data_IF_876657529875
#
_entry.id   IF_876657529875
#
_cell.length_a   1.000
_cell.length_b   1.000
_cell.length_c   1.000
_cell.angle_alpha   90.00
_cell.angle_beta   90.00
_cell.angle_gamma   90.00
#
_symmetry.space_group_name_H-M   'P 1'
#
loop_
_entity.id
_entity.type
_entity.pdbx_description
1 polymer ?
#
# COMPACT_ATOMS: atom_id res chain seq x y z
N UNK A 1 -60.84 52.54 3.68
CA UNK A 1 -59.21 52.54 3.17
C UNK A 1 -58.90 51.21 4.21
N UNK A 2 -58.72 50.78 3.71
CA UNK A 2 -58.23 49.06 4.23
C UNK A 2 -56.88 48.90 3.17
N UNK A 3 -55.79 49.01 3.68
CA UNK A 3 -54.07 49.55 3.34
C UNK A 3 -53.91 47.45 3.23
N UNK A 4 -53.87 46.81 1.93
CA UNK A 4 -53.89 45.43 2.08
C UNK A 4 -51.67 45.19 1.95
N UNK A 5 -51.19 44.96 3.36
CA UNK A 5 -49.60 44.52 3.40
C UNK A 5 -49.68 43.22 2.53
N UNK A 6 -48.97 43.16 1.59
CA UNK A 6 -48.32 42.17 0.64
C UNK A 6 -46.93 41.58 1.48
N UNK A 7 -47.22 40.45 1.96
CA UNK A 7 -45.88 39.67 1.94
C UNK A 7 -45.19 38.83 0.96
N UNK A 8 -44.43 39.38 0.54
CA UNK A 8 -43.19 38.72 -0.41
C UNK A 8 -42.76 37.60 0.01
N UNK A 9 -42.52 36.68 0.12
CA UNK A 9 -42.06 35.43 0.42
C UNK A 9 -40.93 35.19 -0.57
N UNK A 10 -39.44 35.51 0.01
CA UNK A 10 -38.37 35.54 -1.24
C UNK A 10 -38.15 33.56 -0.27
N UNK A 11 -38.19 33.08 -1.27
CA UNK A 11 -37.45 31.61 -1.29
C UNK A 11 -36.24 31.60 -1.64
N UNK A 12 -35.18 31.46 -0.94
CA UNK A 12 -34.28 31.45 -1.69
C UNK A 12 -33.66 30.34 -1.41
N UNK A 13 -33.70 29.30 -2.80
CA UNK A 13 -32.93 28.40 -3.16
C UNK A 13 -31.81 28.18 -2.96
N UNK A 14 -31.14 27.82 -1.94
CA UNK A 14 -30.20 27.10 -1.68
C UNK A 14 -29.56 26.02 -3.29
N UNK A 15 -28.84 26.40 -4.05
CA UNK A 15 -28.35 25.74 -4.88
C UNK A 15 -27.09 25.07 -4.21
N UNK A 16 -27.11 23.83 -3.38
CA UNK A 16 -26.33 23.17 -2.84
C UNK A 16 -25.14 22.21 -4.30
N UNK A 17 -24.54 23.51 -4.85
CA UNK A 17 -23.77 23.17 -5.90
C UNK A 17 -23.15 21.94 -5.74
N UNK A 18 -23.41 20.55 -5.90
CA UNK A 18 -22.86 19.24 -5.44
C UNK A 18 -21.50 19.68 -6.85
N UNK A 19 -20.56 19.81 -6.39
CA UNK A 19 -19.33 19.94 -7.12
C UNK A 19 -18.56 18.51 -7.07
N UNK A 20 -19.40 18.07 -8.46
CA UNK A 20 -18.92 16.69 -9.13
C UNK A 20 -17.75 16.55 -9.31
N UNK A 21 -16.63 16.45 -8.66
CA UNK A 21 -15.26 16.40 -8.66
C UNK A 21 -15.46 14.82 -9.67
N UNK A 22 -15.10 14.66 -10.87
CA UNK A 22 -14.52 13.74 -11.73
C UNK A 22 -13.47 12.82 -11.10
N UNK A 23 -14.13 11.68 -10.95
CA UNK A 23 -13.24 10.36 -9.99
C UNK A 23 -11.87 10.47 -10.78
N UNK A 24 -10.60 10.85 -10.31
CA UNK A 24 -9.43 10.47 -10.75
C UNK A 24 -9.01 8.97 -10.82
N UNK A 25 -8.43 9.14 -12.58
CA UNK A 25 -7.83 7.60 -12.84
C UNK A 25 -6.75 7.18 -11.97
N UNK A 26 -6.25 6.03 -11.97
CA UNK A 26 -5.43 5.47 -11.19
C UNK A 26 -3.77 6.37 -11.32
N UNK A 27 -3.63 6.70 -12.70
CA UNK A 27 -2.27 7.32 -13.17
C UNK A 27 -2.02 8.59 -12.51
N UNK A 28 -3.21 9.10 -12.63
CA UNK A 28 -3.81 10.29 -11.80
C UNK A 28 -3.42 10.49 -10.61
N UNK A 29 -4.18 9.42 -9.61
CA UNK A 29 -3.81 9.02 -8.72
C UNK A 29 -2.39 9.14 -7.95
N UNK A 30 -1.99 8.20 -8.84
CA UNK A 30 -0.24 7.87 -8.55
C UNK A 30 0.71 8.82 -8.62
N UNK A 31 0.10 9.82 -9.59
CA UNK A 31 0.87 10.83 -9.88
C UNK A 31 1.02 12.19 -8.90
N UNK A 32 0.43 12.01 -7.92
CA UNK A 32 -0.36 13.54 -6.53
C UNK A 32 0.42 12.63 -5.46
N UNK A 33 0.92 11.39 -5.35
CA UNK A 33 1.61 10.65 -4.24
C UNK A 33 2.71 11.43 -4.54
N UNK A 34 3.30 11.96 -3.45
CA UNK A 34 4.98 12.50 -3.78
C UNK A 34 5.63 11.77 -2.86
N UNK A 35 5.36 11.31 -1.68
CA UNK A 35 5.92 10.01 -0.95
C UNK A 35 5.10 9.05 0.08
N UNK A 36 4.81 8.01 0.00
CA UNK A 36 3.55 7.47 0.54
C UNK A 36 4.41 6.44 1.73
N UNK A 37 3.74 6.40 2.97
CA UNK A 37 4.54 5.59 4.01
C UNK A 37 3.23 4.57 4.22
N UNK A 38 4.11 3.30 5.03
CA UNK A 38 3.04 2.23 5.43
C UNK A 38 3.16 2.11 6.99
N UNK A 39 2.20 2.02 7.26
CA UNK A 39 1.78 2.14 9.05
C UNK A 39 2.19 0.48 8.76
N UNK A 40 3.62 0.04 8.95
CA UNK A 40 3.80 -1.28 8.70
C UNK A 40 4.12 -2.16 10.48
N UNK A 41 3.45 -3.38 10.47
CA UNK A 41 2.98 -4.10 11.90
C UNK A 41 2.34 -3.41 12.47
N UNK A 42 0.79 -3.08 12.39
CA UNK A 42 0.31 -2.48 12.89
C UNK A 42 -1.00 -3.02 13.13
N UNK A 43 -1.78 -2.88 11.86
CA UNK A 43 -3.09 -3.25 11.58
C UNK A 43 -3.10 -5.05 10.70
N UNK A 44 -2.04 -4.94 10.82
CA UNK A 44 -1.99 -6.95 10.06
C UNK A 44 -1.29 -7.62 11.07
N UNK A 45 -1.16 -7.02 12.09
CA UNK A 45 -0.61 -8.50 12.90
C UNK A 45 -1.72 -9.26 13.54
N UNK A 46 -1.22 -10.23 14.40
CA UNK A 46 -1.83 -11.26 14.85
C UNK A 46 -1.53 -11.33 16.17
N UNK A 47 -2.32 -11.66 17.22
CA UNK A 47 -2.66 -11.32 18.77
C UNK A 47 -1.63 -13.07 18.81
N UNK A 48 -1.25 -12.94 20.17
CA UNK A 48 -0.24 -14.03 20.68
C UNK A 48 -0.58 -15.06 20.68
N UNK A 49 -0.66 -16.50 19.73
CA UNK A 49 -0.99 -17.60 20.21
C UNK A 49 -2.34 -17.63 19.28
N UNK A 50 -2.73 -16.87 18.08
CA UNK A 50 -3.40 -17.39 16.89
C UNK A 50 -2.28 -17.89 16.12
N UNK A 51 -2.72 -19.06 15.55
CA UNK A 51 -1.80 -19.40 14.63
C UNK A 51 -1.66 -19.09 12.98
N UNK A 52 -3.14 -17.65 12.87
CA UNK A 52 -3.04 -17.57 11.35
C UNK A 52 -3.63 -18.45 10.30
N UNK A 53 -4.14 -19.59 10.79
CA UNK A 53 -5.17 -21.04 9.62
C UNK A 53 -6.80 -20.37 10.03
N UNK A 54 -6.41 -20.58 11.41
CA UNK A 54 -7.91 -20.28 12.05
C UNK A 54 -8.53 -18.71 11.85
N UNK A 55 -10.00 -18.78 11.37
CA UNK A 55 -10.56 -17.88 11.76
C UNK A 55 -10.82 -17.65 12.81
N UNK A 56 -10.84 -16.35 13.34
CA UNK A 56 -10.75 -16.40 14.96
C UNK A 56 -12.02 -15.30 14.68
N UNK A 57 -13.17 -16.78 15.41
CA UNK A 57 -15.08 -15.46 15.69
C UNK A 57 -14.38 -14.97 16.65
N UNK A 58 -14.69 -13.78 16.87
CA UNK A 58 -15.00 -12.88 17.78
C UNK A 58 -13.91 -12.33 19.10
N UNK A 59 -12.76 -12.48 18.43
CA UNK A 59 -11.78 -11.75 19.12
C UNK A 59 -11.97 -10.30 18.96
N UNK A 60 -12.50 -9.56 19.88
CA UNK A 60 -12.79 -8.27 20.47
C UNK A 60 -11.80 -7.63 19.79
N UNK A 61 -11.70 -7.05 19.14
CA UNK A 61 -11.41 -5.49 18.98
C UNK A 61 -10.83 -5.21 20.36
N UNK A 62 -9.58 -5.35 20.34
CA UNK A 62 -8.96 -4.41 20.90
C UNK A 62 -8.75 -4.64 22.36
N UNK A 63 -9.14 -5.79 22.82
CA UNK A 63 -8.73 -5.99 24.48
C UNK A 63 -7.20 -6.97 24.12
N UNK A 64 -6.86 -7.49 23.50
CA UNK A 64 -5.44 -8.31 23.33
C UNK A 64 -4.36 -7.25 22.18
N UNK A 65 -5.41 -6.55 21.64
CA UNK A 65 -4.72 -5.32 20.45
C UNK A 65 -3.92 -5.78 19.92
N UNK A 66 -4.61 -6.60 18.56
CA UNK A 66 -3.82 -7.19 16.85
C UNK A 66 -3.47 -6.12 16.86
N UNK A 67 -3.69 -4.56 17.01
CA UNK A 67 -2.70 -3.65 16.47
C UNK A 67 -1.55 -3.22 17.39
N UNK A 68 -1.57 -3.55 18.57
CA UNK A 68 0.11 -3.65 19.31
C UNK A 68 0.38 -5.09 19.16
N UNK A 69 -0.03 -6.37 18.52
CA UNK A 69 0.65 -7.40 19.46
C UNK A 69 1.96 -7.64 18.50
N UNK A 70 2.54 -6.88 17.81
CA UNK A 70 3.89 -6.58 17.52
C UNK A 70 4.85 -5.86 18.00
N UNK A 71 4.50 -5.45 19.22
CA UNK A 71 5.04 -4.16 20.32
C UNK A 71 5.06 -2.66 19.82
N UNK A 72 4.38 -2.15 18.61
CA UNK A 72 3.82 -1.08 18.26
C UNK A 72 3.19 -0.70 19.48
N UNK A 73 2.50 0.24 19.74
CA UNK A 73 1.69 1.32 20.36
C UNK A 73 0.37 1.70 19.32
N UNK A 74 -0.91 1.78 20.02
CA UNK A 74 -1.84 2.26 19.28
C UNK A 74 -1.89 3.42 18.35
N UNK A 75 -2.22 3.20 17.47
CA UNK A 75 -2.16 4.56 16.47
C UNK A 75 -3.04 5.86 16.94
N UNK A 76 -2.37 6.55 16.75
CA UNK A 76 -2.90 8.23 17.58
C UNK A 76 -2.82 8.89 16.16
N UNK A 77 -3.96 10.03 16.34
CA UNK A 77 -3.95 10.88 15.12
C UNK A 77 -2.92 11.62 15.53
N UNK A 78 -2.02 11.84 16.19
CA UNK A 78 0.03 12.15 16.43
C UNK A 78 0.40 11.74 15.97
N UNK A 79 0.40 10.71 15.26
CA UNK A 79 1.16 9.84 14.62
C UNK A 79 0.86 10.08 13.02
N UNK A 80 -0.59 10.05 12.66
CA UNK A 80 -0.83 10.24 11.34
C UNK A 80 0.02 11.52 10.78
N UNK A 81 -0.07 12.91 12.20
CA UNK A 81 0.24 14.07 11.67
C UNK A 81 1.83 13.88 11.83
N UNK A 82 2.48 13.04 12.53
CA UNK A 82 3.81 13.24 12.68
C UNK A 82 4.36 12.80 11.32
N UNK A 83 3.62 11.79 10.32
CA UNK A 83 4.26 11.36 9.22
C UNK A 83 3.53 12.48 7.72
N UNK A 84 2.58 12.93 8.06
CA UNK A 84 2.26 14.18 7.29
C UNK A 84 2.79 15.08 7.38
N UNK A 85 3.77 15.62 8.72
CA UNK A 85 4.70 16.75 8.75
C UNK A 85 5.85 16.30 8.68
N UNK A 86 6.61 15.17 8.24
CA UNK A 86 7.64 14.50 7.69
C UNK A 86 7.79 14.93 6.30
N UNK A 87 6.74 15.45 5.60
CA UNK A 87 6.47 15.68 4.23
C UNK A 87 5.84 13.93 3.60
N UNK A 88 4.97 13.09 4.18
CA UNK A 88 3.83 12.03 3.36
C UNK A 88 2.89 12.87 3.05
N UNK A 89 2.35 12.46 1.94
CA UNK A 89 0.88 12.72 1.63
C UNK A 89 -0.09 11.82 1.27
N UNK A 90 0.66 10.20 1.61
CA UNK A 90 0.07 8.88 1.49
C UNK A 90 0.18 7.94 2.34
N UNK A 91 -0.55 7.22 2.84
CA UNK A 91 -0.52 6.20 3.63
C UNK A 91 -1.20 5.13 3.59
N UNK A 92 -0.21 3.88 3.20
CA UNK A 92 -1.03 2.54 3.34
C UNK A 92 -0.82 1.96 4.73
N UNK A 93 -2.23 1.63 4.78
CA UNK A 93 -2.49 0.48 5.64
C UNK A 93 -2.81 -0.86 6.17
N UNK A 94 -1.76 -1.59 5.54
CA UNK A 94 -1.78 -2.78 5.99
C UNK A 94 -2.77 -3.76 6.88
N UNK A 95 -3.74 -4.23 6.35
CA UNK A 95 -5.24 -4.54 7.15
C UNK A 95 -4.80 -6.02 7.19
N UNK A 96 -4.81 -6.94 8.36
CA UNK A 96 -5.30 -8.49 8.50
C UNK A 96 -7.04 -8.27 8.71
N UNK A 97 -7.60 -9.16 8.46
CA UNK A 97 -9.13 -8.78 8.44
C UNK A 97 -9.54 -10.78 9.45
N UNK A 98 -8.66 -10.99 9.03
CA UNK A 98 -9.41 -12.96 9.24
C UNK A 98 -9.67 -12.79 10.91
N UNK A 99 -8.12 -12.46 11.90
CA UNK A 99 -8.45 -12.19 13.00
C UNK A 99 -9.92 -11.60 13.89
N UNK A 100 -10.59 -10.93 12.94
CA UNK A 100 -11.86 -9.39 12.78
C UNK A 100 -13.41 -10.10 12.53
N UNK A 101 -13.04 -11.63 12.04
CA UNK A 101 -14.14 -12.14 11.27
C UNK A 101 -15.02 -12.76 12.48
N UNK A 102 -16.41 -12.59 12.52
CA UNK A 102 -17.55 -12.88 13.29
C UNK A 102 -18.28 -13.70 12.93
N UNK A 103 -18.60 -13.82 11.62
CA UNK A 103 -19.35 -14.55 10.97
C UNK A 103 -18.72 -15.71 9.43
N UNK A 104 -17.70 -16.45 9.60
CA UNK A 104 -16.77 -16.75 8.50
C UNK A 104 -17.19 -17.30 7.68
N UNK A 105 -19.53 -17.52 7.67
CA UNK A 105 -19.94 -18.14 6.50
C UNK A 105 -20.41 -16.67 5.35
N UNK A 106 -19.99 -15.55 5.84
CA UNK A 106 -20.56 -14.58 5.73
C UNK A 106 -19.38 -13.42 5.13
N UNK A 107 -18.24 -14.10 5.76
CA UNK A 107 -16.74 -12.96 6.00
C UNK A 107 -17.56 -11.57 6.58
N UNK A 108 -18.41 -11.71 7.54
CA UNK A 108 -18.33 -10.85 8.42
C UNK A 108 -17.50 -9.83 9.17
N UNK A 109 -17.30 -8.84 9.52
CA UNK A 109 -16.24 -8.08 9.90
C UNK A 109 -16.60 -7.65 11.15
N UNK A 110 -15.83 -7.69 12.63
CA UNK A 110 -16.33 -6.61 13.64
C UNK A 110 -16.32 -5.43 13.20
N UNK A 111 -17.78 -4.66 14.12
CA UNK A 111 -17.65 -3.46 13.62
C UNK A 111 -16.95 -2.87 14.63
N UNK A 112 -16.27 -2.81 15.62
CA UNK A 112 -15.21 -2.18 16.46
C UNK A 112 -14.04 -1.92 15.28
N UNK A 113 -13.58 -2.93 14.78
CA UNK A 113 -13.03 -3.35 14.51
C UNK A 113 -12.76 -2.04 12.62
N UNK A 114 -13.78 -2.34 12.13
CA UNK A 114 -14.08 -1.61 10.70
C UNK A 114 -13.84 -0.33 11.09
N UNK A 115 -14.94 0.11 12.46
CA UNK A 115 -14.74 1.47 12.91
C UNK A 115 -13.55 1.92 13.11
N UNK A 116 -12.25 1.61 13.99
CA UNK A 116 -11.16 1.64 14.30
C UNK A 116 -10.31 2.16 13.02
N UNK A 117 -10.67 1.10 11.95
CA UNK A 117 -9.64 1.43 10.52
C UNK A 117 -10.86 2.95 9.92
N UNK A 118 -11.80 3.22 10.09
CA UNK A 118 -12.46 4.43 9.43
C UNK A 118 -11.66 5.93 10.40
N UNK A 119 -11.89 5.18 11.46
CA UNK A 119 -11.15 6.61 12.50
C UNK A 119 -9.59 6.54 12.19
N UNK A 120 -9.03 5.72 11.38
CA UNK A 120 -7.65 6.28 11.19
C UNK A 120 -7.51 6.48 9.91
N UNK A 121 -8.23 6.15 8.76
CA UNK A 121 -8.37 6.72 7.67
C UNK A 121 -8.97 8.30 7.76
N UNK A 122 -10.02 8.57 8.56
CA UNK A 122 -10.75 9.86 8.40
C UNK A 122 -9.87 10.90 8.99
N UNK A 123 -8.47 10.38 10.22
CA UNK A 123 -7.49 11.07 10.71
C UNK A 123 -6.44 11.63 9.03
N UNK A 124 -6.17 10.65 8.21
CA UNK A 124 -5.26 10.32 7.29
C UNK A 124 -6.07 11.52 6.22
N UNK A 125 -7.52 11.67 6.46
CA UNK A 125 -8.15 12.34 5.27
C UNK A 125 -7.90 13.48 5.82
N UNK A 126 -8.29 14.08 7.18
CA UNK A 126 -8.55 15.48 7.39
C UNK A 126 -7.11 16.28 7.35
N UNK A 127 -5.70 15.52 7.16
CA UNK A 127 -4.45 16.00 6.81
C UNK A 127 -4.25 16.03 5.30
N UNK A 128 -5.33 15.93 4.64
CA UNK A 128 -5.50 15.85 2.61
C UNK A 128 -4.12 14.67 2.30
N UNK A 129 -4.36 13.82 2.76
CA UNK A 129 -3.22 11.97 2.66
C UNK A 129 -4.55 11.75 1.60
N UNK A 130 -4.01 10.89 0.95
CA UNK A 130 -4.45 9.81 0.32
C UNK A 130 -4.08 8.45 1.27
N UNK A 131 -4.66 7.53 0.75
CA UNK A 131 -5.02 6.34 1.33
C UNK A 131 -5.01 5.02 0.47
N UNK A 132 -4.42 4.00 0.73
CA UNK A 132 -4.49 2.87 0.93
C UNK A 132 -5.02 1.43 1.58
N UNK A 133 -5.91 0.63 1.26
CA UNK A 133 -6.31 -0.20 2.43
C UNK A 133 -6.36 -1.74 1.45
N UNK A 134 -5.86 -2.68 2.20
CA UNK A 134 -5.33 -3.82 1.29
C UNK A 134 -6.28 -5.25 2.25
N UNK A 135 -6.00 -5.90 2.36
CA UNK A 135 -5.85 -7.45 2.63
C UNK A 135 -4.45 -7.94 2.57
N UNK A 136 -3.71 -8.06 3.78
CA UNK A 136 -2.48 -8.19 4.29
C UNK A 136 -2.60 -9.95 5.26
N UNK A 137 -1.62 -10.49 5.07
CA UNK A 137 -1.09 -11.73 6.27
C UNK A 137 -2.75 -12.61 6.19
N UNK A 138 -3.42 -12.80 5.31
CA UNK A 138 -4.85 -13.87 5.51
C UNK A 138 -3.97 -15.13 5.14
N UNK A 139 -3.94 -16.16 6.29
CA UNK A 139 -3.18 -17.25 6.01
C UNK A 139 -3.99 -17.93 4.79
N UNK A 140 -5.53 -18.32 5.25
CA UNK A 140 -6.19 -19.23 4.18
C UNK A 140 -6.21 -18.36 2.63
N UNK A 141 -5.45 -17.62 2.42
CA UNK A 141 -5.64 -16.58 0.92
C UNK A 141 -3.97 -16.76 0.65
N UNK A 142 -3.32 -16.14 1.26
CA UNK A 142 -1.97 -15.97 0.64
C UNK A 142 -1.18 -16.78 0.79
N UNK A 143 -1.21 -17.88 1.35
CA UNK A 143 -0.65 -19.42 1.53
C UNK A 143 -1.07 -20.15 1.33
N UNK A 144 -2.44 -19.97 -0.01
CA UNK A 144 -2.77 -21.71 -0.61
C UNK A 144 -3.55 -20.92 -1.95
N UNK A 145 -2.36 -20.36 -2.82
CA UNK A 145 -2.17 -20.33 -4.11
C UNK A 145 -2.47 -21.38 -5.00
N UNK A 146 -3.35 -22.70 -4.78
CA UNK A 146 -3.73 -23.69 -5.47
C UNK A 146 -5.24 -23.73 -5.86
N UNK A 147 -5.09 -24.71 -6.53
CA UNK A 147 -6.54 -25.01 -7.61
C UNK A 147 -7.22 -26.22 -6.66
N UNK A 148 -6.79 -26.51 -5.78
CA UNK A 148 -7.51 -27.01 -4.37
C UNK A 148 -8.23 -26.02 -3.63
N UNK A 149 -8.02 -24.87 -3.54
CA UNK A 149 -8.70 -23.69 -2.76
C UNK A 149 -8.49 -23.23 -3.55
N UNK A 150 -9.03 -22.64 -4.72
CA UNK A 150 -9.11 -21.28 -5.65
C UNK A 150 -10.57 -21.14 -5.08
N UNK A 151 -11.43 -22.20 -5.72
CA UNK A 151 -12.91 -21.79 -5.66
C UNK A 151 -13.15 -21.29 -4.42
N UNK A 152 -13.11 -21.92 -3.15
CA UNK A 152 -13.63 -21.39 -1.89
C UNK A 152 -12.56 -20.12 -1.44
N UNK A 153 -11.39 -19.86 -1.75
CA UNK A 153 -10.49 -18.78 -1.61
C UNK A 153 -11.38 -17.55 -2.46
N UNK A 154 -11.84 -17.51 -3.59
CA UNK A 154 -12.16 -16.67 -4.48
C UNK A 154 -13.42 -16.15 -3.62
N UNK A 155 -14.61 -17.41 -3.23
CA UNK A 155 -16.04 -17.19 -2.70
C UNK A 155 -15.93 -16.10 -1.79
N UNK A 156 -14.61 -16.46 -0.55
CA UNK A 156 -14.37 -15.98 1.15
C UNK A 156 -13.46 -14.19 0.56
N UNK A 157 -13.09 -14.68 -0.75
CA UNK A 157 -12.34 -12.90 -0.77
C UNK A 157 -13.41 -12.22 -1.36
N UNK A 158 -14.63 -12.38 -2.49
CA UNK A 158 -15.50 -11.73 -2.69
C UNK A 158 -16.11 -11.15 -1.73
N UNK A 159 -17.01 -12.04 -0.76
CA UNK A 159 -17.42 -11.93 0.57
C UNK A 159 -16.77 -10.90 1.67
N UNK A 160 -15.67 -11.36 1.47
CA UNK A 160 -14.60 -10.36 2.59
C UNK A 160 -14.85 -8.83 1.67
N UNK A 161 -14.14 -8.51 0.71
CA UNK A 161 -14.08 -7.36 -0.02
C UNK A 161 -15.72 -6.62 -0.20
N UNK A 162 -16.73 -7.51 -0.76
CA UNK A 162 -18.09 -6.98 -0.50
C UNK A 162 -18.40 -6.61 0.73
N UNK A 163 -17.84 -6.83 2.20
CA UNK A 163 -18.32 -6.02 3.03
C UNK A 163 -16.89 -5.09 3.76
N UNK A 164 -15.88 -5.30 3.28
CA UNK A 164 -15.47 -3.70 3.01
C UNK A 164 -15.78 -3.06 2.01
N UNK A 165 -16.00 -3.01 0.78
CA UNK A 165 -15.99 -1.93 0.17
C UNK A 165 -17.56 -1.28 0.12
N UNK A 166 -18.72 -2.23 1.08
CA UNK A 166 -19.55 -1.82 1.73
C UNK A 166 -19.44 -0.67 2.35
N UNK A 167 -18.63 -0.33 3.75
CA UNK A 167 -18.19 0.06 4.84
C UNK A 167 -17.44 0.94 4.49
N UNK A 168 -16.53 1.13 3.23
CA UNK A 168 -15.93 2.23 3.14
C UNK A 168 -15.92 3.12 1.86
N UNK A 169 -17.19 2.29 1.26
CA UNK A 169 -17.94 2.94 -0.27
C UNK A 169 -18.13 4.35 0.11
N UNK A 170 -18.36 5.15 0.51
CA UNK A 170 -18.54 6.70 1.16
C UNK A 170 -17.42 7.63 0.77
N UNK A 171 -16.19 6.83 1.20
CA UNK A 171 -14.99 8.00 1.16
C UNK A 171 -15.07 7.61 -0.61
N UNK A 172 -14.38 9.64 -0.49
CA UNK A 172 -13.84 9.66 -1.74
C UNK A 172 -12.76 9.04 -2.46
N UNK A 173 -12.45 9.67 -3.59
CA UNK A 173 -10.90 8.92 -4.38
C UNK A 173 -9.55 9.31 -3.62
N UNK A 174 -9.72 9.79 -2.30
CA UNK A 174 -8.51 9.68 -1.84
C UNK A 174 -8.24 8.22 -1.52
N UNK A 175 -9.16 7.53 -0.93
CA UNK A 175 -9.19 6.33 -0.57
C UNK A 175 -9.18 4.96 -1.66
N UNK A 176 -7.91 4.57 -1.92
CA UNK A 176 -7.84 2.96 -2.85
C UNK A 176 -8.02 1.71 -2.29
N UNK A 177 -8.16 0.82 -3.11
CA UNK A 177 -8.64 -0.14 -2.60
C UNK A 177 -7.55 -0.99 -3.07
N UNK A 178 -6.52 -2.46 -2.71
CA UNK A 178 -5.69 -3.47 -2.91
C UNK A 178 -6.01 -4.32 -2.23
N UNK A 179 -6.27 -5.48 -3.71
CA UNK A 179 -7.01 -6.34 -2.90
C UNK A 179 -6.29 -7.84 -2.56
N UNK A 180 -5.18 -8.17 -2.56
CA UNK A 180 -4.40 -8.83 -1.58
C UNK A 180 -3.13 -8.20 -0.88
N UNK A 181 -2.23 -9.34 -0.65
CA UNK A 181 -0.43 -8.53 -0.34
C UNK A 181 0.27 -9.61 -1.20
N UNK A 182 1.28 -10.47 -0.99
CA UNK A 182 2.36 -11.04 -1.07
C UNK A 182 2.16 -12.92 -1.22
N UNK A 183 0.98 -12.95 -1.59
CA UNK A 183 0.56 -13.89 -1.86
C UNK A 183 1.70 -15.21 -2.55
N UNK A 184 1.61 -16.32 -1.30
CA UNK A 184 3.00 -17.04 -2.21
C UNK A 184 2.68 -18.71 -1.45
N UNK A 185 3.22 -19.41 -2.11
CA UNK A 185 3.53 -20.93 -1.43
C UNK A 185 4.30 -20.85 0.13
N UNK A 186 3.85 -21.54 1.14
CA UNK A 186 4.18 -21.52 2.18
C UNK A 186 5.81 -21.35 1.90
N UNK A 187 6.67 -20.59 2.72
CA UNK A 187 8.14 -20.90 2.83
C UNK A 187 8.98 -20.30 1.61
N UNK A 188 8.24 -20.19 0.70
CA UNK A 188 9.09 -20.30 -0.69
C UNK A 188 8.21 -18.91 -1.75
N UNK A 189 9.72 -18.23 -1.42
CA UNK A 189 9.50 -16.67 -2.29
C UNK A 189 9.71 -16.69 -3.40
N UNK A 190 10.46 -17.76 -3.81
CA UNK A 190 10.60 -18.22 -5.12
C UNK A 190 9.96 -18.27 -6.34
N UNK A 191 10.12 -18.61 -7.53
CA UNK A 191 9.47 -18.25 -9.01
C UNK A 191 8.40 -19.60 -8.71
N UNK A 192 7.05 -19.34 -8.89
CA UNK A 192 5.51 -19.67 -8.92
C UNK A 192 5.41 -20.82 -9.97
N UNK A 193 4.48 -22.04 -10.20
CA UNK A 193 3.98 -22.12 -10.79
C UNK A 193 3.04 -21.88 -11.58
N UNK A 194 3.14 -22.48 -13.08
CA UNK A 194 1.27 -21.96 -13.72
C UNK A 194 0.24 -21.78 -12.76
N UNK A 195 -0.07 -22.64 -12.06
CA UNK A 195 -1.17 -22.82 -11.36
C UNK A 195 -1.39 -22.00 -9.69
N UNK A 196 0.22 -21.78 -9.67
CA UNK A 196 0.11 -20.32 -8.72
C UNK A 196 -0.20 -18.65 -9.31
N UNK A 197 0.36 -18.75 -10.09
CA UNK A 197 0.19 -17.92 -10.85
C UNK A 197 -1.54 -17.34 -12.03
N UNK A 198 -2.34 -18.66 -11.87
CA UNK A 198 -3.54 -18.68 -12.69
C UNK A 198 -4.64 -17.93 -11.11
N UNK A 199 -3.90 -18.92 -10.03
CA UNK A 199 -4.71 -18.44 -8.95
C UNK A 199 -4.85 -17.21 -8.58
N UNK A 200 -3.64 -16.43 -8.47
CA UNK A 200 -3.38 -15.35 -8.12
C UNK A 200 -4.36 -14.31 -9.52
N UNK A 201 -4.19 -14.36 -10.20
CA UNK A 201 -5.29 -13.93 -11.29
C UNK A 201 -6.33 -14.14 -11.32
N UNK A 202 -6.66 -15.24 -10.59
CA UNK A 202 -8.43 -15.23 -10.05
C UNK A 202 -8.63 -14.43 -9.10
N UNK A 203 -7.82 -14.39 -8.31
CA UNK A 203 -8.04 -13.74 -6.85
C UNK A 203 -8.20 -12.05 -7.72
N UNK A 204 -7.27 -11.87 -8.19
CA UNK A 204 -7.52 -10.04 -8.90
C UNK A 204 -8.73 -9.78 -9.32
N UNK A 205 -9.66 -10.72 -10.24
CA UNK A 205 -10.23 -10.48 -10.86
C UNK A 205 -11.39 -10.47 -10.03
N UNK A 206 -11.49 -11.46 -8.96
CA UNK A 206 -13.04 -11.63 -8.02
C UNK A 206 -12.78 -10.52 -7.17
N UNK A 207 -11.34 -9.88 -7.36
CA UNK A 207 -11.17 -8.31 -6.10
C UNK A 207 -12.19 -7.25 -7.01
N UNK A 208 -11.74 -7.44 -8.36
CA UNK A 208 -12.14 -6.31 -9.73
C UNK A 208 -13.84 -6.35 -9.31
N UNK A 209 -14.14 -7.63 -9.90
CA UNK A 209 -16.13 -7.94 -9.93
C UNK A 209 -16.95 -7.31 -8.61
N UNK A 210 -16.41 -7.82 -7.74
CA UNK A 210 -17.20 -7.78 -6.43
C UNK A 210 -16.76 -6.26 -5.84
N UNK A 211 -16.26 -5.64 -6.11
CA UNK A 211 -15.75 -4.05 -5.35
C UNK A 211 -16.66 -3.49 -6.50
N UNK A 212 -16.59 -3.62 -7.75
CA UNK A 212 -17.38 -2.95 -8.72
C UNK A 212 -18.76 -3.06 -9.04
N UNK A 213 -19.04 -4.03 -8.28
CA UNK A 213 -20.34 -4.57 -8.19
C UNK A 213 -21.51 -4.14 -6.92
N UNK A 214 -20.18 -3.70 -5.87
CA UNK A 214 -20.83 -2.60 -4.48
C UNK A 214 -21.35 -1.48 -5.46
N UNK A 215 -21.06 -0.75 -6.21
CA UNK A 215 -21.57 0.49 -7.06
C UNK A 215 -21.49 1.44 -6.69
N UNK A 216 -21.81 2.71 -6.42
CA UNK A 216 -21.59 4.20 -5.83
C UNK A 216 -20.24 4.64 -6.41
N UNK A 217 -19.22 4.88 -5.23
CA UNK A 217 -18.24 5.70 -5.24
C UNK A 217 -17.14 4.45 -5.99
N UNK A 218 -17.31 2.72 -5.66
CA UNK A 218 -16.52 1.99 -6.00
C UNK A 218 -16.35 1.45 -7.36
N UNK A 219 -17.91 2.32 -8.26
CA UNK A 219 -17.70 1.83 -9.63
C UNK A 219 -16.35 2.33 -10.41
N UNK A 220 -15.68 3.11 -9.91
CA UNK A 220 -14.72 3.91 -10.22
C UNK A 220 -13.69 4.40 -9.31
N UNK A 221 -13.42 3.76 -8.42
CA UNK A 221 -12.66 3.66 -7.29
C UNK A 221 -11.04 3.44 -7.63
N UNK A 222 -10.13 3.46 -7.39
CA UNK A 222 -8.86 3.46 -7.68
C UNK A 222 -8.79 2.07 -6.92
N UNK A 223 -8.52 0.67 -7.90
CA UNK A 223 -8.13 -0.34 -7.46
C UNK A 223 -6.88 -1.12 -8.07
N UNK A 224 -6.34 -1.46 -6.75
CA UNK A 224 -4.77 -1.81 -7.37
C UNK A 224 -4.75 -3.38 -7.08
N UNK A 225 -4.15 -4.43 -7.93
CA UNK A 225 -3.90 -5.53 -8.28
C UNK A 225 -2.68 -6.02 -7.62
N UNK A 226 -2.10 -7.03 -7.52
CA UNK A 226 -0.96 -7.90 -7.37
C UNK A 226 -0.32 -8.47 -8.46
N UNK A 227 0.96 -8.66 -8.52
CA UNK A 227 1.51 -9.73 -8.82
C UNK A 227 1.72 -10.67 -8.03
N UNK A 228 2.42 -12.20 -8.36
CA UNK A 228 2.51 -12.74 -7.47
C UNK A 228 3.33 -13.01 -6.60
N UNK A 229 3.28 -12.92 -5.36
CA UNK A 229 4.24 -12.58 -3.99
C UNK A 229 4.48 -10.83 -4.26
N UNK A 230 3.77 -9.48 -4.84
CA UNK A 230 4.15 -8.47 -5.38
C UNK A 230 5.23 -8.18 -6.42
N UNK A 231 6.06 -9.57 -6.57
CA UNK A 231 6.87 -9.60 -7.21
C UNK A 231 6.94 -9.61 -8.86
N UNK A 232 7.21 -8.25 -9.67
CA UNK A 232 7.27 -8.06 -10.66
C UNK A 232 7.58 -8.76 -11.92
N UNK A 233 9.10 -9.07 -11.57
CA UNK A 233 9.44 -10.51 -12.48
C UNK A 233 8.62 -11.83 -12.79
N UNK A 234 7.94 -11.71 -12.03
CA UNK A 234 6.98 -12.75 -12.05
C UNK A 234 5.65 -12.75 -13.21
N UNK A 235 5.21 -11.10 -13.29
CA UNK A 235 4.26 -10.97 -13.90
C UNK A 235 4.95 -10.40 -15.53
N UNK A 236 6.52 -10.05 -15.20
CA UNK A 236 7.28 -8.70 -16.44
C UNK A 236 7.51 -10.03 -17.17
N UNK A 237 7.94 -10.91 -17.31
CA UNK A 237 8.90 -11.63 -18.06
C UNK A 237 8.33 -13.39 -18.64
N UNK A 238 7.23 -13.64 -18.18
CA UNK A 238 6.60 -15.18 -18.39
C UNK A 238 4.83 -14.85 -19.17
N UNK A 239 4.74 -13.64 -18.70
CA UNK A 239 3.25 -13.06 -19.59
C UNK A 239 2.14 -13.49 -19.22
N UNK A 240 2.32 -13.97 -17.45
CA UNK A 240 1.42 -14.92 -16.76
C UNK A 240 0.63 -13.88 -15.77
N UNK A 241 0.91 -12.66 -15.74
CA UNK A 241 0.08 -11.11 -15.40
C UNK A 241 -1.02 -11.30 -16.15
N UNK A 242 -2.38 -11.70 -15.74
CA UNK A 242 -3.18 -11.13 -16.30
C UNK A 242 -4.12 -9.50 -16.20
N UNK A 243 -3.94 -9.10 -16.55
CA UNK A 243 -4.73 -7.69 -16.35
C UNK A 243 -6.81 -8.12 -15.91
N UNK A 244 -7.26 -7.49 -15.09
CA UNK A 244 -8.50 -8.17 -14.98
C UNK A 244 -9.00 -7.14 -15.48
N UNK A 245 -10.15 -7.91 -16.01
CA UNK A 245 -11.68 -7.20 -16.80
C UNK A 245 -12.30 -6.35 -15.81
N UNK A 246 -12.13 -4.98 -15.96
CA UNK A 246 -13.14 -4.17 -15.34
C UNK A 246 -14.26 -3.86 -16.14
N UNK A 247 -15.29 -3.24 -15.27
CA UNK A 247 -16.77 -3.17 -16.23
C UNK A 247 -16.84 -1.99 -16.76
N UNK A 248 -17.88 -2.02 -17.91
CA UNK A 248 -17.54 -1.43 -19.48
C UNK A 248 -17.12 0.04 -19.00
N UNK A 249 -16.69 0.47 -19.78
CA UNK A 249 -16.12 1.91 -20.08
C UNK A 249 -15.35 2.26 -18.76
N UNK A 250 -14.71 1.36 -18.01
CA UNK A 250 -13.54 1.77 -17.53
C UNK A 250 -12.37 1.63 -17.99
N UNK A 251 -12.43 0.32 -18.82
CA UNK A 251 -11.42 0.46 -19.42
C UNK A 251 -9.87 -0.48 -18.55
N UNK A 252 -8.63 0.67 -18.63
CA UNK A 252 -8.10 0.28 -17.26
C UNK A 252 -7.87 1.67 -16.50
N UNK A 253 -8.38 2.94 -16.61
CA UNK A 253 -8.42 4.13 -16.32
C UNK A 253 -8.37 3.50 -14.67
N UNK A 254 -9.16 3.11 -14.26
CA UNK A 254 -9.41 3.15 -12.45
C UNK A 254 -8.03 1.89 -11.78
N UNK A 255 -7.40 1.69 -11.93
CA UNK A 255 -6.52 -0.11 -12.01
C UNK A 255 -5.06 0.40 -11.91
N UNK A 256 -4.42 0.01 -11.15
CA UNK A 256 -3.11 -0.09 -10.95
C UNK A 256 -2.32 -1.17 -10.90
N UNK A 257 -1.36 -1.40 -11.11
CA UNK A 257 -0.56 -3.01 -10.55
C UNK A 257 0.26 -2.56 -9.53
N UNK A 258 0.08 -3.39 -8.54
CA UNK A 258 1.10 -3.00 -7.33
C UNK A 258 2.60 -4.37 -7.44
N UNK A 259 3.19 -3.79 -6.93
CA UNK A 259 4.63 -4.59 -6.94
C UNK A 259 5.25 -4.00 -5.49
N UNK A 260 6.57 -5.21 -5.13
CA UNK A 260 7.03 -4.66 -3.90
C UNK A 260 8.64 -4.59 -4.21
N UNK A 261 9.19 -3.47 -3.91
CA UNK A 261 10.83 -3.20 -4.59
C UNK A 261 11.84 -3.09 -2.98
N UNK A 262 12.10 -4.39 -2.48
CA UNK A 262 13.40 -4.19 -1.93
C UNK A 262 15.05 -4.58 -2.78
N UNK A 263 14.94 -4.63 -3.81
CA UNK A 263 16.06 -4.97 -4.86
C UNK A 263 17.28 -3.56 -4.98
N UNK A 264 18.59 -4.23 -4.71
CA UNK A 264 18.70 -5.48 -4.51
C UNK A 264 18.97 -6.06 -3.06
N UNK A 265 17.73 -7.27 -2.67
CA UNK A 265 17.48 -7.42 -1.15
C UNK A 265 18.80 -7.72 -0.54
N UNK A 266 19.98 -8.14 -0.83
CA UNK A 266 21.25 -8.03 -0.11
C UNK A 266 21.83 -6.77 0.49
N UNK A 267 21.16 -5.10 -0.55
CA UNK A 267 21.56 -4.23 0.17
C UNK A 267 20.50 -3.65 0.86
N UNK A 268 18.91 -4.02 0.94
CA UNK A 268 17.72 -3.15 0.76
C UNK A 268 17.30 -4.31 1.94
N UNK A 269 17.45 -5.32 2.02
CA UNK A 269 16.53 -6.03 3.05
C UNK A 269 17.38 -6.83 4.26
N UNK A 270 18.63 -7.32 3.61
CA UNK A 270 19.25 -7.98 4.95
C UNK A 270 21.01 -7.77 4.93
N UNK A 271 20.92 -6.21 4.49
CA UNK A 271 21.84 -5.46 4.99
C UNK A 271 23.52 -6.04 4.74
N UNK A 272 23.89 -7.17 4.06
CA UNK A 272 24.64 -7.88 3.44
C UNK A 272 25.51 -6.72 3.07
N UNK A 273 25.32 -5.61 2.18
CA UNK A 273 26.12 -5.16 1.24
C UNK A 273 25.88 -3.76 2.66
N UNK A 274 27.19 -2.81 2.15
CA UNK A 274 27.02 -1.85 3.29
C UNK A 274 26.94 -0.61 2.41
N UNK A 275 27.20 -0.78 0.93
CA UNK A 275 27.14 0.64 0.03
C UNK A 275 26.29 -0.12 -1.21
N UNK A 276 25.64 0.60 -2.24
CA UNK A 276 25.15 0.76 -3.23
C UNK A 276 25.02 1.43 -4.32
N UNK A 277 25.57 1.56 -5.24
CA UNK A 277 25.27 2.36 -6.67
C UNK A 277 26.99 3.04 -7.08
N UNK A 278 26.84 3.31 -8.11
CA UNK A 278 28.53 3.31 -9.13
C UNK A 278 29.04 4.53 -7.86
N UNK A 279 28.74 5.77 -7.53
CA UNK A 279 29.30 6.53 -6.65
C UNK A 279 29.96 5.95 -5.55
N UNK A 280 29.42 4.70 -5.11
CA UNK A 280 29.79 4.19 -3.81
C UNK A 280 31.18 2.84 -4.36
N UNK A 281 30.90 2.49 -4.94
CA UNK A 281 32.18 1.58 -5.76
C UNK A 281 33.38 1.95 -5.09
N UNK A 282 34.00 2.47 -4.97
CA UNK A 282 35.10 3.03 -4.62
C UNK A 282 34.87 2.96 -2.45
N UNK A 283 34.13 2.85 -2.19
CA UNK A 283 33.98 2.60 -0.26
C UNK A 283 34.39 1.44 -0.15
N UNK A 284 33.75 0.04 -0.51
CA UNK A 284 33.77 -1.27 -0.50
C UNK A 284 32.20 -1.47 -1.09
N UNK A 285 32.43 -3.28 -1.01
CA UNK A 285 31.81 -3.90 -2.32
C UNK A 285 30.04 -3.44 -2.43
N UNK A 286 29.73 -3.58 -3.36
CA UNK A 286 28.08 -3.19 -4.16
C UNK A 286 27.87 -4.41 -4.91
N UNK A 287 26.38 -4.60 -4.77
CA UNK A 287 25.80 -5.19 -5.88
C UNK A 287 25.64 -4.96 -6.83
N UNK A 288 25.41 -6.05 -7.71
CA UNK A 288 25.31 -6.04 -8.93
C UNK A 288 24.50 -4.94 -9.87
N UNK A 289 23.14 -4.86 -9.30
CA UNK A 289 22.05 -4.30 -9.30
C UNK A 289 22.47 -2.48 -9.38
N UNK A 290 22.24 -1.80 -9.93
CA UNK A 290 22.84 -0.41 -9.05
C UNK A 290 21.55 0.38 -10.09
N UNK A 291 21.59 1.90 -10.08
CA UNK A 291 21.00 2.97 -10.85
C UNK A 291 20.39 2.00 -12.30
N UNK A 292 21.56 1.58 -13.20
CA UNK A 292 20.70 1.32 -14.22
C UNK A 292 20.33 0.39 -14.26
N UNK A 293 20.32 -0.21 -13.45
CA UNK A 293 19.06 -1.83 -13.31
C UNK A 293 17.63 -1.55 -13.04
N UNK A 294 18.18 -0.41 -12.08
CA UNK A 294 16.78 0.11 -11.49
C UNK A 294 15.86 0.75 -12.49
N UNK A 295 16.66 1.76 -13.05
CA UNK A 295 16.19 2.59 -14.21
C UNK A 295 15.34 1.61 -15.47
N UNK A 296 16.20 1.05 -15.82
CA UNK A 296 15.62 -0.25 -16.98
C UNK A 296 14.68 -1.56 -16.48
N UNK A 297 14.78 -1.59 -15.24
CA UNK A 297 13.52 -2.25 -14.67
C UNK A 297 12.13 -1.43 -14.30
N UNK A 298 12.07 -0.06 -13.87
CA UNK A 298 10.90 0.67 -14.06
C UNK A 298 10.72 1.12 -15.16
N UNK A 299 11.48 1.22 -16.67
CA UNK A 299 11.03 1.34 -17.50
C UNK A 299 10.50 0.39 -18.30
N UNK A 300 10.80 -0.96 -18.14
CA UNK A 300 10.05 -2.30 -18.11
C UNK A 300 8.67 -2.14 -17.64
N UNK A 301 8.76 -1.74 -16.82
CA UNK A 301 6.99 -1.40 -15.95
C UNK A 301 6.39 -0.60 -16.84
N UNK A 302 6.73 0.53 -17.23
CA UNK A 302 6.17 1.35 -17.91
C UNK A 302 5.83 0.71 -19.65
N UNK A 303 6.31 -0.03 -19.95
CA UNK A 303 6.51 -0.60 -21.20
C UNK A 303 5.23 -1.97 -21.59
N UNK A 304 5.14 -2.54 -20.37
CA UNK A 304 4.32 -3.53 -20.08
C UNK A 304 2.84 -3.38 -19.81
N UNK A 305 3.10 -2.53 -18.39
CA UNK A 305 1.72 -2.31 -17.94
C UNK A 305 1.15 -0.37 -17.93
N UNK A 306 2.06 0.25 -18.16
CA UNK A 306 1.77 1.60 -18.26
C UNK A 306 0.99 1.91 -19.59
N UNK A 307 1.98 1.71 -20.29
CA UNK A 307 1.16 1.58 -21.96
C UNK A 307 -0.22 0.90 -22.45
N UNK A 308 -0.40 -0.17 -21.21
CA UNK A 308 -2.08 -0.55 -21.15
C UNK A 308 -2.03 0.57 -20.03
N UNK A 309 -2.15 1.65 -19.90
CA UNK A 309 -3.18 2.58 -19.16
C UNK A 309 -2.97 2.58 -17.89
N UNK A 310 -2.65 1.25 -17.47
CA UNK A 310 -2.41 1.07 -15.70
C UNK A 310 -1.58 1.71 -15.11
N UNK A 311 -2.09 2.18 -13.70
CA UNK A 311 -0.67 2.96 -13.18
C UNK A 311 -0.11 1.51 -12.39
N UNK A 312 0.79 2.33 -11.93
CA UNK A 312 2.03 1.21 -11.17
C UNK A 312 2.22 1.87 -9.93
N UNK A 313 1.76 0.91 -8.86
CA UNK A 313 2.41 1.15 -7.36
C UNK A 313 3.33 0.24 -7.01
N UNK A 314 4.48 0.99 -6.20
CA UNK A 314 5.59 0.42 -5.33
C UNK A 314 5.01 0.88 -4.10
N UNK A 315 4.24 -0.75 -4.01
CA UNK A 315 3.08 -0.70 -2.53
C UNK A 315 4.12 -0.99 -1.10
N UNK A 316 5.55 -1.41 -1.41
CA UNK A 316 6.46 -1.59 -0.66
C UNK A 316 7.77 -1.43 -1.01
N UNK A 317 8.73 -0.65 -0.47
CA UNK A 317 10.03 -1.24 -0.30
C UNK A 317 10.58 -0.16 0.67
N UNK A 318 11.99 -0.41 0.99
CA UNK A 318 12.76 -0.10 2.25
C UNK A 318 13.96 -0.12 2.13
N UNK A 319 14.65 0.05 3.03
CA UNK A 319 16.00 -0.35 3.10
C UNK A 319 16.52 -0.73 4.80
N UNK A 320 17.28 -1.45 5.00
CA UNK A 320 17.23 -2.09 6.74
C UNK A 320 17.76 -0.93 7.03
N UNK A 321 18.51 -0.60 8.17
CA UNK A 321 19.13 0.60 8.72
C UNK A 321 20.42 -0.48 9.17
N UNK A 322 21.67 -0.20 8.60
CA UNK A 322 22.40 -1.33 8.63
C UNK A 322 24.03 -0.32 8.66
N UNK A 323 25.23 -0.68 9.47
CA UNK A 323 26.47 0.54 9.66
C UNK A 323 27.34 -0.19 10.34
N UNK A 324 28.73 0.04 9.84
CA UNK A 324 29.82 -0.51 10.75
C UNK A 324 30.62 0.89 11.02
N UNK A 325 30.51 0.74 12.41
CA UNK A 325 31.97 1.03 12.82
C UNK A 325 32.08 2.91 12.74
N UNK A 326 32.94 3.29 12.49
CA UNK A 326 33.18 5.38 11.98
C UNK A 326 32.82 5.61 10.29
N UNK A 327 31.86 4.39 9.59
CA UNK A 327 31.56 4.55 8.52
C UNK A 327 30.06 5.05 8.42
N UNK A 328 29.90 4.89 9.21
CA UNK A 328 27.81 4.90 9.96
C UNK A 328 27.76 6.08 9.03
N UNK A 329 28.51 7.14 8.88
CA UNK A 329 27.29 8.90 8.41
C UNK A 329 27.62 8.62 6.82
N UNK A 330 28.81 7.68 6.11
CA UNK A 330 28.71 7.29 4.74
C UNK A 330 27.90 6.30 4.42
N UNK A 331 27.12 5.44 5.27
CA UNK A 331 26.36 4.21 5.06
C UNK A 331 25.23 5.12 4.74
N UNK A 332 25.27 6.07 5.76
CA UNK A 332 23.18 6.71 5.91
C UNK A 332 23.31 7.62 4.73
N UNK A 333 24.50 8.66 4.48
CA UNK A 333 24.64 9.04 3.35
C UNK A 333 24.36 8.40 1.93
N UNK A 334 24.72 6.97 2.08
CA UNK A 334 24.55 6.04 0.61
C UNK A 334 22.97 5.42 1.10
N UNK A 335 22.46 5.09 1.84
CA UNK A 335 20.96 4.90 2.16
C UNK A 335 20.17 6.24 1.83
N UNK A 336 20.59 7.70 1.79
CA UNK A 336 19.79 8.45 1.27
C UNK A 336 20.00 8.52 0.23
N UNK A 337 20.74 8.08 -0.94
CA UNK A 337 20.97 8.29 -2.18
C UNK A 337 20.66 7.47 -2.92
N UNK A 338 20.42 5.90 -2.16
CA UNK A 338 19.40 5.00 -2.82
C UNK A 338 17.51 5.18 -2.95
N UNK A 339 17.34 5.88 -1.60
CA UNK A 339 15.48 6.50 -1.51
C UNK A 339 15.73 7.65 -2.20
N UNK A 340 16.57 8.75 -2.34
CA UNK A 340 16.61 9.72 -3.69
C UNK A 340 16.39 9.29 -5.06
N UNK A 341 17.35 8.02 -5.04
CA UNK A 341 17.22 7.58 -7.22
C UNK A 341 16.42 6.93 -7.22
N UNK A 342 15.78 5.69 -5.96
CA UNK A 342 14.29 5.12 -6.52
C UNK A 342 12.89 6.10 -6.31
N UNK A 343 13.31 6.92 -5.47
CA UNK A 343 11.58 7.91 -5.63
C UNK A 343 11.72 8.56 -6.51
N UNK A 344 13.28 9.26 -7.03
CA UNK A 344 13.18 10.13 -8.11
C UNK A 344 12.28 9.96 -9.33
N UNK A 345 13.59 8.09 -9.36
CA UNK A 345 13.05 7.70 -11.39
C UNK A 345 11.72 7.10 -10.81
N UNK A 346 10.97 6.87 -9.90
CA UNK A 346 9.67 6.66 -9.95
C UNK A 346 8.67 7.37 -10.33
N UNK A 347 9.22 8.27 -8.98
CA UNK A 347 7.98 9.60 -9.63
C UNK A 347 8.46 10.19 -11.30
N UNK A 348 9.26 10.07 -12.12
CA UNK A 348 9.59 11.14 -12.90
C UNK A 348 8.10 9.81 -14.26
N UNK A 349 8.53 8.36 -13.86
CA UNK A 349 7.60 7.50 -14.48
C UNK A 349 6.34 7.74 -14.23
N UNK A 350 5.67 8.57 -13.22
CA UNK A 350 4.01 8.61 -12.42
C UNK A 350 3.87 7.44 -11.61
N UNK A 351 5.19 6.83 -11.18
CA UNK A 351 4.50 5.68 -9.92
C UNK A 351 4.05 6.64 -8.58
N UNK A 352 3.72 5.74 -8.06
CA UNK A 352 3.53 5.95 -6.24
C UNK A 352 4.23 5.08 -5.38
N UNK A 353 4.80 5.34 -4.93
CA UNK A 353 6.12 4.80 -3.88
C UNK A 353 5.74 4.86 -2.49
N UNK A 354 5.21 3.51 -1.53
CA UNK A 354 5.22 3.88 -0.02
C UNK A 354 6.53 2.97 0.27
N UNK A 355 7.06 3.65 1.22
CA UNK A 355 8.03 3.07 2.39
C UNK A 355 7.50 2.47 3.10
N UNK A 356 8.27 1.24 3.81
CA UNK A 356 8.12 0.17 4.52
C UNK A 356 8.72 0.85 6.01
N UNK A 357 7.69 0.72 6.89
CA UNK A 357 8.17 1.35 8.55
C UNK A 357 7.71 0.22 9.51
N UNK A 358 8.59 -0.97 10.30
CA UNK A 358 8.02 -1.04 11.05
C UNK A 358 8.50 -0.75 12.45
N UNK A 359 8.81 0.07 12.54
CA UNK A 359 9.19 0.46 14.14
C UNK A 359 10.49 -0.58 14.57
N UNK A 360 11.02 -0.90 13.43
CA UNK A 360 12.50 -1.81 14.34
C UNK A 360 13.83 -0.93 13.55
N UNK A 361 14.43 -1.18 14.73
CA UNK A 361 15.80 -0.43 14.56
C UNK A 361 17.05 -1.30 15.20
N UNK A 362 18.16 -0.61 14.88
CA UNK A 362 19.41 -1.27 15.06
C UNK A 362 19.96 -1.53 13.87
N UNK A 363 20.75 -2.46 13.55
CA UNK A 363 21.88 -2.86 12.89
C UNK A 363 21.56 -4.18 13.09
N UNK A 364 21.41 -4.61 10.94
CA UNK A 364 20.57 -6.14 11.00
C UNK A 364 19.72 -5.89 9.89
N UNK A 365 18.90 -7.55 9.66
CA UNK A 365 18.30 -7.55 8.58
C UNK A 365 16.46 -6.87 8.91
N UNK A 366 16.33 -6.38 7.92
CA UNK A 366 14.61 -6.09 7.81
C UNK A 366 14.46 -4.83 9.34
N UNK A 367 15.49 -4.05 9.67
CA UNK A 367 15.53 -3.16 10.34
C UNK A 367 15.25 -1.44 9.75
N UNK A 368 13.65 -1.50 9.64
CA UNK A 368 12.93 -0.40 8.56
C UNK A 368 12.59 0.67 9.26
N UNK A 369 12.63 0.48 10.97
CA UNK A 369 12.21 1.57 11.53
C UNK A 369 12.25 2.99 10.91
N UNK A 370 11.80 4.05 10.79
CA UNK A 370 11.72 5.89 10.54
C UNK A 370 11.52 6.42 11.03
N UNK A 371 10.08 6.43 12.01
CA UNK A 371 9.52 6.69 13.11
C UNK A 371 9.42 5.82 14.66
N UNK A 372 10.66 6.51 15.70
CA UNK A 372 10.32 5.81 17.20
C UNK A 372 8.75 6.20 17.56
N UNK A 373 8.11 5.01 17.05
CA UNK A 373 6.45 5.40 18.11
C UNK A 373 6.31 5.14 19.49
N UNK A 374 7.23 4.27 19.88
CA UNK A 374 7.18 3.65 21.35
C UNK A 374 8.41 5.19 21.73
N UNK A 375 8.13 6.12 21.19
CA UNK A 375 9.26 7.26 21.89
C UNK A 375 8.58 8.66 20.61
N UNK A 376 7.08 9.04 20.89
CA UNK A 376 5.88 9.73 20.47
C UNK A 376 6.55 10.74 18.84
N UNK A 377 6.62 9.15 18.01
CA UNK A 377 7.37 9.36 16.67
C UNK A 377 8.39 10.46 16.73
N UNK A 378 9.02 10.19 17.26
CA UNK A 378 10.38 11.00 17.27
C UNK A 378 11.31 9.91 16.08
N UNK A 379 11.95 11.07 15.14
CA UNK A 379 12.41 10.22 13.82
C UNK A 379 14.11 9.95 14.27
N UNK A 380 13.86 8.86 13.87
CA UNK A 380 15.23 8.03 14.00
C UNK A 380 16.15 7.81 12.54
N UNK A 381 15.74 7.94 11.30
CA UNK A 381 16.65 7.61 10.29
C UNK A 381 16.01 8.99 9.19
N UNK A 382 16.44 9.90 9.53
CA UNK A 382 16.22 11.27 9.02
C UNK A 382 17.06 11.48 7.79
N UNK A 383 18.27 10.57 7.57
CA UNK A 383 18.59 9.91 6.32
C UNK A 383 17.50 9.81 5.36
N UNK A 384 16.82 8.90 5.58
CA UNK A 384 15.50 8.23 4.90
C UNK A 384 14.94 9.36 4.30
N UNK A 385 14.47 10.02 5.21
CA UNK A 385 13.39 11.26 5.00
C UNK A 385 14.21 12.17 4.38
N UNK A 386 15.49 12.48 4.52
CA UNK A 386 16.35 13.73 3.40
C UNK A 386 16.80 12.90 1.96
N UNK A 387 16.80 11.74 1.69
CA UNK A 387 16.72 10.85 0.43
C UNK A 387 15.25 10.81 -0.51
N UNK A 388 14.15 11.00 0.64
CA UNK A 388 13.24 10.57 -0.29
C UNK A 388 12.87 12.44 -0.48
N UNK A 389 13.12 13.11 0.09
CA UNK A 389 12.98 14.71 -0.11
C UNK A 389 13.22 15.43 -1.38
N UNK A 390 14.93 14.71 -1.24
CA UNK A 390 15.98 15.40 -2.32
C UNK A 390 15.43 14.62 -3.81
N UNK A 391 14.63 13.27 -3.99
CA UNK A 391 14.05 12.46 -4.45
C UNK A 391 13.16 13.52 -5.20
N UNK A 392 12.13 13.63 -4.47
CA UNK A 392 10.79 14.21 -4.88
C UNK A 392 11.77 15.45 -5.52
N UNK A 393 12.38 16.70 -5.35
CA UNK A 393 12.56 17.48 -5.72
C UNK A 393 13.57 17.48 -7.11
N UNK A 394 13.88 16.26 -7.10
CA UNK A 394 15.21 15.99 -8.49
C UNK A 394 14.44 15.90 -9.77
N UNK A 395 12.95 14.58 -9.27
CA UNK A 395 11.66 14.64 -10.16
C UNK A 395 10.95 15.90 -10.63
N UNK A 396 11.15 16.55 -9.91
CA UNK A 396 10.40 18.32 -10.82
C UNK A 396 10.96 19.10 -11.57
N UNK A 397 12.24 18.62 -11.58
CA UNK A 397 13.53 19.21 -12.51
C UNK A 397 13.10 18.58 -14.29
N UNK A 398 12.53 19.30 -14.86
CA UNK A 398 12.71 19.50 -16.22
C UNK A 398 13.91 18.24 -16.79
N UNK A 399 13.09 17.13 -17.72
CA UNK A 399 14.42 16.77 -17.94
C UNK A 399 15.24 17.14 -18.99
#
# INVERSE_FOLDING_TARGET
MKTKLRICWLLTLMFAVMSCHAQKTARQWNSEVTAGWNLGNQFECSAPGQDGESMDIGEPDGADNAETAWGNPVVTKKTIKAVHDAGFNAIRIPIRWQCHITNPAAMSISKTWIDRIKEVIDWCLEYDMKVIVNVQHEKWLESRPFYANKEENCRKLALLWMNIANELGKYDDRVAFAGTNEVHVPNNWGKPTAENLDVQNAYNQTFVDIVRATGGNNVKRHLIVQTYVCNADFGLYNGDFVIPKDIEGNGNDYMSVELHFYNPWEYAGSGEYYYWGEPYKQYGKTPQSDETTMVNFFDKLVSEWGSKGLGIVIGEWGITDHYKGSEADRMHENVSYYCKTLVSEARKRGFSTFIWDNNRFGNGSEMFGIFDRNKNMAIKADWVIKGIKEGIAESAKPM
#
